data_IF_002010603521
#
_entry.id   IF_002010603521
#
_cell.length_a   1.000
_cell.length_b   1.000
_cell.length_c   1.000
_cell.angle_alpha   90.00
_cell.angle_beta   90.00
_cell.angle_gamma   90.00
#
_symmetry.space_group_name_H-M   'P 1'
#
loop_
_entity.id
_entity.type
_entity.pdbx_description
1 polymer ?
#
# COMPACT_ATOMS: atom_id res chain seq x y z
N UNK A 1 -5.88 -6.28 -4.31
CA UNK A 1 -7.34 -6.27 -2.87
C UNK A 1 -8.69 -5.28 -3.37
N UNK A 2 -9.11 -4.82 -4.38
CA UNK A 2 -9.92 -4.16 -4.47
C UNK A 2 -11.86 -4.67 -4.90
N UNK A 3 -11.11 -6.30 -4.95
CA UNK A 3 -12.29 -7.04 -5.05
C UNK A 3 -13.25 -7.24 -3.54
N UNK A 4 -14.38 -7.44 -3.67
CA UNK A 4 -15.19 -7.44 -2.97
C UNK A 4 -15.14 -8.29 -1.69
N UNK A 5 -14.43 -9.49 -2.06
CA UNK A 5 -13.78 -10.18 -0.76
C UNK A 5 -12.92 -9.93 -0.13
N UNK A 6 -12.23 -8.24 -0.18
CA UNK A 6 -11.47 -8.37 0.85
C UNK A 6 -11.69 -6.70 1.04
N UNK A 7 -13.06 -6.26 1.00
CA UNK A 7 -13.63 -5.34 1.60
C UNK A 7 -13.15 -5.40 3.64
N UNK A 8 -13.20 -6.87 3.91
CA UNK A 8 -12.80 -6.58 5.53
C UNK A 8 -11.77 -7.32 5.71
N UNK A 9 -10.45 -6.71 4.89
CA UNK A 9 -8.70 -7.38 5.05
C UNK A 9 -8.54 -6.18 5.57
N UNK A 10 -8.85 -4.88 5.61
CA UNK A 10 -8.19 -3.59 6.21
C UNK A 10 -8.52 -3.52 7.18
N UNK A 11 -7.71 -3.01 8.38
CA UNK A 11 -7.64 -3.37 9.52
C UNK A 11 -6.75 -2.01 9.91
N UNK A 12 -7.10 -0.89 11.07
CA UNK A 12 -6.29 0.14 11.76
C UNK A 12 -5.14 -0.50 12.57
N UNK A 13 -3.90 -0.43 12.23
CA UNK A 13 -2.77 -0.82 13.16
C UNK A 13 -2.56 -0.55 14.40
N UNK A 14 -3.36 0.53 14.95
CA UNK A 14 -3.36 0.81 16.39
C UNK A 14 -4.63 -0.08 16.98
N UNK A 15 -5.26 -0.03 16.67
CA UNK A 15 -6.14 -0.88 17.32
C UNK A 15 -6.47 -2.74 16.96
N UNK A 16 -5.74 -2.75 16.01
CA UNK A 16 -5.73 -4.34 15.42
C UNK A 16 -4.97 -4.82 15.74
N UNK A 17 -3.13 -4.60 15.37
CA UNK A 17 -2.44 -5.29 14.99
C UNK A 17 -1.73 -6.09 16.50
N UNK A 18 -1.69 -5.21 17.49
CA UNK A 18 -1.22 -5.70 18.67
C UNK A 18 -2.22 -6.46 19.44
N UNK A 19 -3.36 -6.35 19.18
CA UNK A 19 -4.86 -7.12 19.85
C UNK A 19 -4.07 -8.66 18.89
N UNK A 20 -4.38 -8.26 17.97
CA UNK A 20 -4.32 -9.93 17.06
C UNK A 20 -3.31 -10.72 17.31
N UNK A 21 -1.94 -9.97 17.90
CA UNK A 21 -1.10 -10.67 17.97
C UNK A 21 -0.99 -11.57 19.22
N UNK A 22 -1.35 -10.21 20.10
CA UNK A 22 -1.82 -10.99 21.37
C UNK A 22 -2.46 -12.43 21.69
N UNK A 23 -3.83 -12.04 20.43
CA UNK A 23 -5.18 -13.04 20.47
C UNK A 23 -4.59 -14.30 19.82
N UNK A 24 -3.50 -14.19 19.31
CA UNK A 24 -3.27 -15.35 18.10
C UNK A 24 -4.39 -15.46 16.74
N UNK A 25 -4.52 -13.84 16.61
CA UNK A 25 -5.56 -13.96 15.56
C UNK A 25 -5.20 -13.03 13.99
N UNK A 26 -3.41 -13.26 14.33
CA UNK A 26 -3.14 -12.27 12.91
C UNK A 26 -3.38 -13.31 11.64
N UNK A 27 -4.02 -12.85 10.31
CA UNK A 27 -3.81 -13.86 9.67
C UNK A 27 -2.42 -14.46 9.38
N UNK A 28 -2.21 -15.64 8.11
CA UNK A 28 -0.99 -15.81 7.96
C UNK A 28 0.07 -15.22 6.63
N UNK A 29 -0.82 -14.16 6.13
CA UNK A 29 0.14 -12.87 5.38
C UNK A 29 -0.63 -11.77 5.86
N UNK A 30 0.48 -10.49 6.57
CA UNK A 30 0.25 -9.14 6.99
C UNK A 30 1.02 -8.65 5.80
N UNK A 31 0.28 -7.39 5.30
CA UNK A 31 1.17 -6.23 4.58
C UNK A 31 0.80 -5.06 5.83
N UNK A 32 1.95 -4.53 6.78
CA UNK A 32 1.92 -3.44 7.27
C UNK A 32 2.07 -2.28 6.45
N UNK A 33 1.21 -1.13 6.47
CA UNK A 33 1.55 0.10 5.52
C UNK A 33 1.49 0.99 6.60
N UNK A 34 2.91 2.46 6.64
CA UNK A 34 3.03 3.49 7.54
C UNK A 34 1.73 4.19 7.12
N UNK A 35 1.97 5.36 7.88
CA UNK A 35 0.81 6.80 8.13
C UNK A 35 1.72 7.71 7.40
N UNK A 36 1.67 8.06 6.26
CA UNK A 36 2.32 8.70 5.12
C UNK A 36 1.72 10.37 5.94
N UNK A 37 1.08 10.47 6.34
CA UNK A 37 0.47 11.32 6.57
C UNK A 37 0.42 12.42 8.11
N UNK A 38 1.27 13.45 8.70
CA UNK A 38 1.38 13.73 9.98
C UNK A 38 0.43 14.17 11.05
N UNK A 39 -0.47 13.74 11.29
CA UNK A 39 -1.48 14.45 12.33
C UNK A 39 -1.34 14.61 13.56
N UNK A 40 -0.86 15.63 13.69
CA UNK A 40 0.14 15.51 15.42
C UNK A 40 -0.97 16.44 16.35
N UNK A 41 -1.23 15.82 17.56
CA UNK A 41 -0.83 14.96 18.08
C UNK A 41 -0.76 13.46 17.86
N UNK A 42 -2.20 13.04 17.34
CA UNK A 42 -2.67 12.34 17.51
C UNK A 42 -2.33 11.18 17.14
N UNK A 43 -1.92 11.27 15.74
CA UNK A 43 -1.46 10.33 14.95
C UNK A 43 -0.48 10.60 13.84
N UNK A 44 0.94 10.98 14.43
CA UNK A 44 1.98 11.31 13.47
C UNK A 44 2.35 10.23 12.88
N UNK A 45 2.94 10.78 11.65
CA UNK A 45 4.04 9.88 10.53
C UNK A 45 4.49 8.88 11.36
N UNK A 46 4.30 7.67 10.86
CA UNK A 46 5.65 6.86 11.20
C UNK A 46 6.11 6.00 10.08
N UNK A 47 6.45 6.55 9.43
CA UNK A 47 7.63 5.93 7.99
C UNK A 47 8.90 6.34 8.38
N UNK A 48 9.84 6.21 7.14
CA UNK A 48 11.50 6.64 6.86
C UNK A 48 11.70 7.79 6.11
N UNK A 49 10.27 8.68 5.42
CA UNK A 49 10.21 9.37 4.61
C UNK A 49 9.79 10.97 4.71
N UNK A 50 11.07 11.55 4.49
CA UNK A 50 11.10 13.11 4.13
C UNK A 50 9.61 13.98 4.31
N UNK A 51 9.42 14.92 5.36
CA UNK A 51 9.83 15.39 6.19
C UNK A 51 9.86 14.23 7.89
N UNK A 52 9.46 13.45 7.95
CA UNK A 52 9.40 12.49 9.12
C UNK A 52 10.78 12.36 9.33
N UNK A 53 11.07 12.04 10.94
CA UNK A 53 12.04 11.86 11.82
C UNK A 53 11.70 10.29 11.34
N UNK A 54 13.18 9.46 11.01
CA UNK A 54 12.81 8.12 10.65
C UNK A 54 13.34 7.57 12.03
N UNK A 55 13.29 7.91 13.42
CA UNK A 55 13.08 7.68 14.52
C UNK A 55 11.99 6.68 14.65
N UNK A 56 10.78 7.40 14.21
CA UNK A 56 9.49 7.15 14.16
C UNK A 56 9.36 6.13 13.35
N UNK A 57 9.43 5.63 12.29
CA UNK A 57 9.39 4.47 11.22
C UNK A 57 10.61 3.60 12.09
N UNK A 58 11.47 3.97 12.75
CA UNK A 58 12.26 2.87 13.28
C UNK A 58 11.31 2.81 14.34
N UNK A 59 10.80 3.23 15.19
CA UNK A 59 9.73 3.20 16.43
C UNK A 59 8.44 2.14 15.69
N UNK A 60 8.00 2.01 14.16
CA UNK A 60 6.95 0.85 14.31
C UNK A 60 8.01 -0.38 13.77
N UNK A 61 8.80 -0.21 13.23
CA UNK A 61 10.03 -1.46 13.01
C UNK A 61 10.18 -2.00 14.10
N UNK A 62 10.79 -1.15 15.21
CA UNK A 62 10.75 -1.81 17.08
C UNK A 62 9.32 -3.09 17.24
N UNK A 63 8.35 -1.49 17.39
CA UNK A 63 6.91 -2.30 17.85
C UNK A 63 6.46 -3.96 17.05
N UNK A 64 6.63 -3.80 16.12
CA UNK A 64 6.49 -4.88 14.88
C UNK A 64 7.25 -6.03 15.29
N UNK A 65 8.40 -6.21 15.27
CA UNK A 65 9.33 -6.72 15.88
C UNK A 65 8.93 -7.19 16.89
N UNK A 66 8.79 -6.73 18.33
CA UNK A 66 8.42 -6.85 19.94
C UNK A 66 6.99 -7.26 19.58
N UNK A 67 6.20 -6.82 19.22
CA UNK A 67 4.89 -7.57 18.77
C UNK A 67 4.69 -9.39 18.24
N UNK A 68 5.85 -9.57 17.52
CA UNK A 68 5.57 -10.75 16.58
C UNK A 68 6.85 -12.15 17.84
N UNK A 69 6.19 -13.05 17.41
CA UNK A 69 7.22 -14.09 18.04
C UNK A 69 7.33 -15.32 17.31
N UNK A 70 7.09 -15.76 16.49
CA UNK A 70 7.05 -17.11 15.54
C UNK A 70 6.56 -16.53 14.19
N UNK A 71 7.64 -15.82 13.47
CA UNK A 71 6.94 -15.16 12.02
C UNK A 71 7.68 -15.50 11.57
N UNK A 72 8.21 -14.96 9.84
CA UNK A 72 9.33 -14.19 9.14
C UNK A 72 8.75 -12.57 8.55
N UNK A 73 9.68 -11.67 9.29
CA UNK A 73 9.12 -10.57 9.57
C UNK A 73 9.91 -10.09 7.89
N UNK A 74 9.46 -9.53 6.74
CA UNK A 74 10.27 -8.59 5.89
C UNK A 74 9.94 -7.11 6.12
N UNK A 75 11.31 -6.53 6.32
CA UNK A 75 11.23 -5.53 6.40
C UNK A 75 12.31 -4.46 5.49
N UNK A 76 11.59 -3.82 4.15
CA UNK A 76 12.35 -3.57 3.19
C UNK A 76 11.22 -1.98 2.25
N UNK A 77 11.91 -1.63 1.92
CA UNK A 77 12.02 0.10 1.54
C UNK A 77 11.75 0.13 -0.24
N UNK A 78 9.83 0.56 -0.65
CA UNK A 78 9.81 0.74 -1.74
C UNK A 78 10.32 1.39 -2.75
N UNK A 79 11.43 2.62 -1.91
CA UNK A 79 12.33 3.21 -2.72
C UNK A 79 13.63 3.37 -2.25
N UNK A 80 14.64 3.74 -2.92
CA UNK A 80 16.04 4.18 -2.41
C UNK A 80 15.99 5.80 -1.82
N UNK A 81 14.90 6.36 -1.90
CA UNK A 81 15.19 8.07 -1.45
C UNK A 81 15.81 8.97 -2.14
N UNK A 82 16.44 8.97 -3.70
CA UNK A 82 17.43 9.47 -4.22
C UNK A 82 18.82 9.29 -3.62
N UNK A 83 19.18 8.68 -2.79
CA UNK A 83 20.11 8.36 -2.74
C UNK A 83 21.54 7.77 -3.45
N UNK A 84 22.73 8.00 -3.57
CA UNK A 84 23.64 7.37 -4.33
C UNK A 84 23.94 5.82 -3.96
N UNK A 85 23.55 5.12 -4.67
CA UNK A 85 24.15 3.44 -4.26
C UNK A 85 25.38 3.36 -5.81
N UNK A 86 26.76 2.27 -5.23
CA UNK A 86 27.38 1.99 -5.82
C UNK A 86 27.58 1.27 -6.79
N UNK A 87 26.60 0.06 -6.32
CA UNK A 87 26.00 -1.24 -7.34
C UNK A 87 25.15 -0.80 -8.89
N UNK A 88 25.96 -0.73 -10.00
CA UNK A 88 25.13 -0.72 -10.87
C UNK A 88 23.86 -1.57 -10.93
N UNK A 89 22.58 -1.11 -11.36
CA UNK A 89 20.97 -1.44 -11.79
C UNK A 89 21.16 -3.13 -12.71
N UNK A 90 20.80 -4.19 -12.36
CA UNK A 90 20.44 -5.02 -12.99
C UNK A 90 19.84 -5.19 -14.80
N UNK A 91 19.79 -5.32 -15.62
CA UNK A 91 19.75 -5.24 -16.69
C UNK A 91 19.42 -7.01 -17.47
N UNK A 92 20.83 -7.93 -17.28
CA UNK A 92 20.69 -8.68 -17.86
C UNK A 92 19.65 -10.16 -17.58
N UNK A 93 18.90 -10.06 -18.38
CA UNK A 93 17.88 -11.35 -18.19
C UNK A 93 16.82 -10.88 -17.46
N UNK A 94 16.64 -9.88 -16.74
CA UNK A 94 15.59 -9.40 -16.22
C UNK A 94 14.02 -9.12 -17.30
N UNK A 95 13.08 -10.12 -16.82
CA UNK A 95 12.37 -10.35 -17.79
C UNK A 95 10.77 -9.46 -17.65
N UNK A 96 10.98 -8.54 -18.53
CA UNK A 96 8.95 -7.56 -18.60
C UNK A 96 8.11 -8.64 -17.92
N UNK A 97 7.48 -7.63 -17.13
CA UNK A 97 6.22 -8.17 -15.84
C UNK A 97 5.58 -9.08 -17.00
N UNK A 98 4.76 -8.24 -17.64
CA UNK A 98 3.73 -8.78 -18.66
C UNK A 98 3.62 -8.45 -20.07
N UNK A 99 4.90 -8.00 -20.31
CA UNK A 99 5.19 -7.10 -21.52
C UNK A 99 4.59 -6.12 -22.00
N UNK A 100 4.07 -5.33 -21.38
CA UNK A 100 3.40 -3.89 -21.63
C UNK A 100 4.76 -2.51 -21.47
N UNK A 101 4.35 -2.02 -22.53
CA UNK A 101 5.37 -0.87 -22.28
C UNK A 101 4.76 0.28 -22.03
N UNK A 102 5.26 1.37 -21.31
CA UNK A 102 4.94 2.46 -21.01
C UNK A 102 4.79 3.87 -22.31
N UNK A 103 3.92 4.27 -22.23
CA UNK A 103 3.35 5.37 -23.45
C UNK A 103 5.12 6.35 -24.32
N UNK A 104 4.60 6.90 -24.84
CA UNK A 104 5.33 7.53 -25.28
C UNK A 104 5.77 8.92 -24.64
N UNK A 105 6.56 9.85 -24.98
CA UNK A 105 7.73 9.37 -25.41
C UNK A 105 8.50 8.53 -24.68
N UNK A 106 8.83 8.18 -23.36
CA UNK A 106 10.00 7.16 -22.76
C UNK A 106 9.46 5.67 -23.38
N UNK A 107 8.55 5.04 -23.50
CA UNK A 107 8.85 3.68 -24.21
C UNK A 107 9.61 3.00 -23.21
N UNK A 108 9.33 2.83 -21.96
CA UNK A 108 10.26 2.40 -21.30
C UNK A 108 9.59 0.22 -21.01
N UNK A 109 10.59 -0.76 -21.06
CA UNK A 109 10.00 -1.98 -21.25
C UNK A 109 9.60 -2.61 -20.40
N UNK A 110 10.15 -2.05 -18.77
CA UNK A 110 10.36 -2.55 -17.53
C UNK A 110 10.96 -4.10 -17.57
N UNK A 111 12.10 -3.93 -18.37
CA UNK A 111 12.51 -4.90 -18.34
C UNK A 111 13.83 -4.67 -17.70
N UNK A 112 14.09 -4.05 -16.45
CA UNK A 112 15.61 -3.58 -16.19
C UNK A 112 14.89 -4.00 -14.58
N UNK A 113 16.16 -3.93 -13.35
CA UNK A 113 15.63 -3.12 -12.31
C UNK A 113 16.03 -1.34 -12.11
N UNK A 114 15.61 -1.31 -10.60
CA UNK A 114 16.20 0.04 -10.19
C UNK A 114 16.84 0.00 -9.82
N UNK A 115 17.44 0.82 -8.31
CA UNK A 115 18.16 1.39 -7.58
C UNK A 115 17.88 0.04 -6.41
N UNK A 116 19.15 -0.31 -5.50
CA UNK A 116 18.79 -1.19 -4.52
C UNK A 116 18.33 -0.37 -3.42
N UNK A 117 17.36 -1.09 -2.58
CA UNK A 117 17.27 -1.13 -1.40
C UNK A 117 17.15 -1.83 -0.47
N UNK A 118 17.70 -1.42 0.93
CA UNK A 118 17.56 -2.34 1.99
C UNK A 118 16.60 -3.35 2.06
N UNK A 119 16.71 -4.24 2.36
CA UNK A 119 15.79 -5.31 2.79
C UNK A 119 16.50 -6.24 4.24
N UNK A 120 15.40 -6.31 5.50
CA UNK A 120 15.89 -7.26 6.42
C UNK A 120 15.21 -8.16 6.77
N UNK A 121 15.55 -9.50 6.54
CA UNK A 121 14.93 -10.51 6.92
C UNK A 121 15.22 -11.10 8.73
N UNK A 122 14.28 -11.09 9.65
CA UNK A 122 13.68 -10.99 11.39
C UNK A 122 13.14 -12.44 10.93
N UNK A 123 13.57 -13.59 11.55
CA UNK A 123 13.01 -14.79 12.19
C UNK A 123 13.72 -15.53 12.82
N UNK A 124 13.23 -15.92 14.45
CA UNK A 124 13.87 -17.25 14.84
C UNK A 124 14.49 -17.80 14.39
N UNK A 125 13.77 -18.51 13.22
CA UNK A 125 14.58 -19.66 11.89
C UNK A 125 15.75 -18.88 11.29
N UNK A 126 15.89 -17.74 11.30
CA UNK A 126 17.18 -17.37 10.77
C UNK A 126 18.57 -17.12 12.06
N UNK A 127 19.82 -17.63 11.09
CA UNK A 127 20.77 -17.82 12.16
C UNK A 127 21.33 -16.38 12.54
N UNK A 128 21.81 -16.03 13.18
CA UNK A 128 22.42 -14.49 13.48
C UNK A 128 23.24 -14.05 12.51
N UNK A 129 23.36 -12.82 12.57
CA UNK A 129 24.43 -12.33 11.48
C UNK A 129 24.76 -12.54 9.79
N UNK A 130 23.43 -13.50 9.83
CA UNK A 130 23.34 -14.20 8.06
C UNK A 130 23.25 -12.63 6.80
N UNK A 131 24.10 -12.66 6.40
CA UNK A 131 24.07 -12.24 4.84
C UNK A 131 23.59 -12.88 3.27
N UNK A 132 23.35 -12.36 3.04
CA UNK A 132 22.75 -13.19 1.68
C UNK A 132 22.73 -12.42 0.71
N UNK A 133 23.39 -12.36 -0.51
CA UNK A 133 24.15 -11.58 -1.41
C UNK A 133 23.21 -11.93 -3.01
N UNK A 134 23.05 -12.66 -3.52
CA UNK A 134 22.23 -13.44 -4.42
C UNK A 134 21.38 -14.31 -4.14
N UNK A 135 20.43 -14.87 -4.87
CA UNK A 135 19.57 -15.92 -4.74
C UNK A 135 20.00 -17.24 -5.71
N UNK A 136 19.81 -18.28 -5.22
CA UNK A 136 20.04 -19.66 -6.11
C UNK A 136 19.57 -19.54 -7.44
N UNK A 137 18.73 -19.06 -7.53
CA UNK A 137 17.66 -19.18 -8.92
C UNK A 137 16.22 -18.14 -8.79
N UNK A 138 15.32 -18.43 -9.30
CA UNK A 138 15.21 -19.73 -9.86
C UNK A 138 15.82 -19.70 -11.48
N UNK A 139 16.32 -18.66 -12.05
CA UNK A 139 17.41 -18.54 -13.15
C UNK A 139 18.47 -18.02 -12.60
N UNK A 140 19.72 -18.31 -13.72
CA UNK A 140 21.34 -17.66 -12.99
C UNK A 140 21.23 -16.04 -13.22
N UNK A 141 20.05 -15.43 -13.71
CA UNK A 141 20.32 -14.48 -13.40
C UNK A 141 19.38 -13.38 -12.59
N UNK A 142 18.75 -14.32 -11.61
CA UNK A 142 17.42 -14.08 -10.40
C UNK A 142 18.55 -13.23 -9.47
N UNK A 143 17.37 -12.38 -9.48
CA UNK A 143 17.83 -11.12 -8.05
C UNK A 143 16.89 -11.63 -7.07
N UNK A 144 16.74 -10.61 -6.06
CA UNK A 144 16.21 -10.30 -4.97
C UNK A 144 15.78 -9.18 -5.19
N UNK A 145 14.47 -8.77 -4.98
CA UNK A 145 13.97 -7.45 -5.97
C UNK A 145 12.35 -7.53 -5.11
N UNK A 146 11.93 -6.45 -5.56
CA UNK A 146 10.37 -6.20 -4.74
C UNK A 146 9.44 -7.69 -5.32
N UNK A 147 9.39 -8.00 -6.50
CA UNK A 147 8.55 -9.70 -6.74
C UNK A 147 9.35 -11.39 -6.00
N UNK A 148 9.89 -10.65 -5.44
CA UNK A 148 10.70 -11.63 -4.41
C UNK A 148 9.69 -12.14 -3.26
N UNK A 149 8.60 -10.74 -2.65
CA UNK A 149 7.99 -10.66 -1.66
C UNK A 149 6.76 -12.08 -2.54
N UNK A 150 6.29 -11.37 -3.63
CA UNK A 150 4.70 -12.31 -3.83
C UNK A 150 5.82 -13.54 -4.57
N UNK A 151 6.58 -13.92 -5.09
CA UNK A 151 7.44 -15.88 -5.52
C UNK A 151 7.40 -16.20 -3.79
N UNK A 152 8.03 -15.56 -2.92
CA UNK A 152 7.97 -16.04 -2.03
C UNK A 152 6.47 -16.18 -1.01
N UNK A 153 5.73 -15.74 -0.95
CA UNK A 153 4.13 -15.75 -1.00
C UNK A 153 3.94 -17.18 -1.71
N UNK A 154 3.56 -17.74 -2.88
CA UNK A 154 3.82 -18.20 -3.82
C UNK A 154 4.48 -19.47 -3.60
N UNK A 155 5.28 -19.67 -3.04
CA UNK A 155 6.15 -20.71 -2.30
C UNK A 155 5.73 -21.64 -1.55
N UNK A 156 6.01 -20.30 -0.72
CA UNK A 156 4.93 -20.70 0.92
C UNK A 156 3.95 -21.18 0.99
N UNK A 157 3.22 -20.55 0.63
CA UNK A 157 1.78 -20.79 0.54
C UNK A 157 1.25 -21.86 -0.92
N UNK A 158 2.19 -22.46 -1.46
CA UNK A 158 1.77 -23.33 -2.74
C UNK A 158 0.92 -22.99 -3.56
N UNK A 159 1.02 -22.00 -4.18
CA UNK A 159 -0.14 -21.39 -4.82
C UNK A 159 0.24 -21.98 -6.06
N UNK A 160 -0.87 -22.08 -7.22
CA UNK A 160 -1.09 -22.75 -8.60
C UNK A 160 -0.12 -21.82 -9.41
N UNK A 161 -0.12 -20.62 -9.57
CA UNK A 161 0.53 -19.70 -10.63
C UNK A 161 1.21 -18.65 -9.79
N UNK A 162 2.36 -18.12 -10.80
CA UNK A 162 3.07 -16.77 -10.42
C UNK A 162 1.63 -15.59 -10.78
N UNK A 163 2.12 -14.29 -10.65
CA UNK A 163 1.29 -13.49 -11.16
C UNK A 163 1.66 -13.08 -12.13
N UNK A 164 2.81 -13.00 -12.33
CA UNK A 164 4.11 -12.34 -13.87
C UNK A 164 4.80 -13.30 -14.15
N UNK A 165 5.81 -12.63 -15.34
CA UNK A 165 6.86 -13.53 -15.47
C UNK A 165 8.02 -13.07 -14.55
N UNK A 166 7.87 -11.86 -13.89
CA UNK A 166 8.96 -10.80 -13.07
C UNK A 166 8.44 -11.85 -11.54
N UNK A 167 7.86 -12.03 -11.26
CA UNK A 167 8.10 -13.04 -9.63
C UNK A 167 8.21 -14.40 -10.19
N UNK A 168 7.75 -14.95 -11.34
CA UNK A 168 8.46 -16.26 -11.30
C UNK A 168 10.34 -16.08 -11.52
N UNK A 169 10.58 -14.99 -12.36
CA UNK A 169 11.88 -14.73 -12.11
C UNK A 169 12.46 -14.64 -10.66
N UNK A 170 11.99 -13.83 -9.78
CA UNK A 170 12.71 -13.10 -9.01
C UNK A 170 12.71 -14.47 -7.70
N UNK A 171 14.12 -13.97 -7.05
CA UNK A 171 15.22 -14.83 -5.80
C UNK A 171 13.89 -14.86 -4.77
N UNK A 172 13.50 -16.25 -4.26
CA UNK A 172 12.67 -16.47 -2.95
C UNK A 172 13.21 -16.54 -1.75
N UNK A 173 13.08 -16.05 -0.53
CA UNK A 173 13.69 -15.59 0.70
C UNK A 173 13.69 -17.23 1.82
N UNK A 174 12.24 -18.16 1.40
CA UNK A 174 12.28 -19.17 2.43
C UNK A 174 13.61 -19.69 2.56
N UNK A 175 14.75 -19.75 1.63
CA UNK A 175 16.03 -20.68 1.80
C UNK A 175 17.09 -19.89 2.91
N UNK A 176 16.91 -18.57 3.70
CA UNK A 176 17.16 -18.07 4.47
C UNK A 176 16.70 -18.66 6.12
N UNK A 177 15.62 -19.61 5.59
CA UNK A 177 15.45 -20.75 7.25
C UNK A 177 16.14 -21.55 7.05
N UNK A 178 17.24 -21.80 7.52
CA UNK A 178 18.09 -22.83 7.67
C UNK A 178 17.66 -23.93 8.75
N UNK A 179 17.24 -22.99 10.06
CA UNK A 179 17.16 -24.01 10.97
C UNK A 179 15.52 -25.07 11.01
N UNK A 180 15.82 -25.68 11.87
CA UNK A 180 14.45 -26.93 12.10
C UNK A 180 13.82 -26.31 13.28
N UNK A 181 14.80 -25.96 14.08
CA UNK A 181 13.84 -25.42 15.41
C UNK A 181 14.31 -23.52 15.89
N UNK A 182 13.14 -23.04 16.53
CA UNK A 182 13.49 -21.59 16.49
C UNK A 182 14.49 -21.47 17.43
N UNK A 183 14.88 -20.20 17.16
CA UNK A 183 16.03 -20.05 18.25
C UNK A 183 15.56 -19.30 19.43
N UNK A 184 16.16 -19.35 20.89
CA UNK A 184 15.54 -19.20 22.15
C UNK A 184 16.75 -17.61 22.49
N UNK A 185 17.31 -17.26 21.59
CA UNK A 185 17.83 -15.88 22.18
C UNK A 185 17.60 -15.09 21.37
N UNK A 186 16.32 -14.68 21.07
CA UNK A 186 16.25 -13.34 20.53
C UNK A 186 15.49 -12.46 21.50
N UNK A 187 16.26 -10.95 21.09
CA UNK A 187 15.66 -10.10 22.19
C UNK A 187 14.39 -10.38 22.47
N UNK A 188 13.43 -9.67 23.13
CA UNK A 188 12.21 -9.66 23.07
C UNK A 188 11.78 -8.22 23.17
N UNK A 189 13.05 -7.35 23.86
CA UNK A 189 12.91 -5.81 23.11
C UNK A 189 14.74 -5.08 22.73
N UNK A 190 13.59 -4.40 21.49
CA UNK A 190 15.26 -3.79 21.62
C UNK A 190 15.36 -2.35 21.94
N UNK A 191 16.50 -1.50 21.28
CA UNK A 191 16.68 0.07 21.89
C UNK A 191 15.59 0.79 21.14
N UNK A 192 15.60 1.72 21.95
CA UNK A 192 14.62 2.84 21.79
C UNK A 192 15.49 3.48 20.67
N UNK A 193 14.66 4.08 19.43
CA UNK A 193 15.25 4.87 18.45
C UNK A 193 15.19 6.26 18.93
N UNK A 194 16.26 7.04 18.64
CA UNK A 194 17.27 8.58 19.06
C UNK A 194 16.30 9.26 18.08
N UNK A 195 15.80 10.20 18.45
CA UNK A 195 14.84 11.35 17.68
C UNK A 195 16.06 12.33 16.93
N UNK A 196 16.72 12.51 15.95
CA UNK A 196 17.35 12.96 14.44
C UNK A 196 16.90 14.53 14.58
N UNK A 197 15.66 14.90 14.40
CA UNK A 197 14.99 16.12 14.64
C UNK A 197 14.60 16.55 15.56
N UNK A 198 14.49 17.66 15.74
CA UNK A 198 13.82 18.83 17.22
C UNK A 198 12.55 19.05 16.35
N UNK A 199 11.46 17.48 17.03
CA UNK A 199 9.96 18.08 16.82
C UNK A 199 9.30 19.30 17.46
N UNK A 200 9.12 20.53 16.44
CA UNK A 200 8.93 22.25 16.91
C UNK A 200 7.46 22.52 16.42
N UNK A 201 7.02 22.03 15.04
CA UNK A 201 5.86 22.79 14.64
C UNK A 201 5.00 21.54 14.25
N UNK A 202 3.32 21.77 14.24
CA UNK A 202 2.35 21.04 14.14
C UNK A 202 2.46 20.70 12.35
N UNK A 203 3.00 20.01 11.64
CA UNK A 203 3.20 19.43 10.49
C UNK A 203 1.73 19.28 9.65
N UNK A 204 0.54 19.45 10.30
CA UNK A 204 -0.91 19.24 9.91
C UNK A 204 -0.87 20.18 8.85
N UNK A 205 -0.61 21.55 9.12
CA UNK A 205 -0.76 22.66 8.70
C UNK A 205 -0.17 23.06 7.14
N UNK A 206 1.16 22.56 7.24
CA UNK A 206 1.98 22.62 6.24
C UNK A 206 1.66 22.01 5.08
N UNK A 207 1.91 22.93 3.74
CA UNK A 207 1.77 22.04 2.20
C UNK A 207 1.84 20.72 2.39
N UNK A 208 1.24 20.08 1.68
CA UNK A 208 1.74 18.56 1.11
C UNK A 208 2.77 18.62 0.54
N UNK A 209 3.53 16.99 0.46
CA UNK A 209 4.77 16.61 -0.55
C UNK A 209 4.48 16.29 -1.76
N UNK A 210 5.09 16.07 -2.36
CA UNK A 210 4.77 15.32 -3.86
C UNK A 210 4.18 13.75 -3.80
N UNK A 211 4.83 13.26 -2.75
CA UNK A 211 4.55 11.65 -2.51
C UNK A 211 3.17 11.85 -1.85
N UNK A 212 2.76 12.68 -0.59
CA UNK A 212 1.65 13.04 -0.32
C UNK A 212 0.68 13.59 -1.31
N UNK A 213 0.94 14.19 -2.49
CA UNK A 213 0.03 14.51 -3.52
C UNK A 213 -0.31 13.33 -4.25
N UNK A 214 0.21 12.35 -4.46
CA UNK A 214 0.22 11.02 -5.32
C UNK A 214 -0.78 10.04 -4.08
N UNK A 215 -0.61 10.45 -2.38
CA UNK A 215 -1.64 9.62 -2.07
C UNK A 215 -3.00 10.32 -2.42
N UNK A 216 -2.88 11.22 -2.40
CA UNK A 216 -4.40 12.18 -2.44
C UNK A 216 -4.79 11.55 -3.89
N UNK A 217 -4.28 11.74 -5.06
CA UNK A 217 -4.56 11.53 -6.17
C UNK A 217 -5.38 9.70 -6.72
N UNK A 218 -4.36 9.30 -5.77
CA UNK A 218 -4.59 7.57 -5.55
C UNK A 218 -6.28 7.46 -5.04
N UNK A 219 -6.19 8.91 -3.59
CA UNK A 219 -7.44 8.80 -3.12
C UNK A 219 -8.74 9.15 -4.44
N UNK A 220 -8.42 9.85 -4.96
CA UNK A 220 -9.48 10.66 -6.21
C UNK A 220 -9.81 9.39 -7.23
N UNK A 221 -9.03 8.55 -7.40
CA UNK A 221 -9.03 7.20 -7.85
C UNK A 221 -9.92 6.27 -7.14
N UNK A 222 -10.11 6.50 -6.38
CA UNK A 222 -10.95 4.86 -5.23
C UNK A 222 -12.49 5.45 -5.09
N UNK A 223 -12.61 7.19 -5.16
CA UNK A 223 -13.63 7.99 -4.77
C UNK A 223 -14.28 7.99 -5.79
N UNK A 224 -13.74 8.04 -7.01
CA UNK A 224 -14.84 8.56 -8.56
C UNK A 224 -13.81 9.92 -9.06
N UNK A 225 -13.27 10.82 -8.17
CA UNK A 225 -12.92 12.10 -8.42
C UNK A 225 -11.62 12.04 -9.33
N UNK A 226 -11.25 11.07 -9.70
CA UNK A 226 -10.28 10.91 -10.95
C UNK A 226 -10.93 11.25 -12.12
N UNK A 227 -12.49 11.37 -12.80
CA UNK A 227 -13.18 11.38 -13.93
C UNK A 227 -13.59 12.76 -13.99
N UNK A 228 -13.07 14.07 -12.67
CA UNK A 228 -13.29 15.11 -12.53
C UNK A 228 -12.93 16.27 -13.36
N UNK A 229 -12.92 17.65 -13.78
CA UNK A 229 -12.05 18.64 -14.41
C UNK A 229 -11.12 18.85 -13.07
N UNK A 230 -11.03 18.17 -11.84
CA UNK A 230 -10.60 18.52 -10.68
C UNK A 230 -9.95 17.73 -10.48
N UNK A 231 -9.62 16.47 -11.00
CA UNK A 231 -7.97 15.35 -10.93
C UNK A 231 -6.89 15.83 -11.89
N UNK A 232 -7.07 16.79 -12.25
CA UNK A 232 -5.54 18.22 -12.80
C UNK A 232 -4.89 18.31 -11.49
N UNK A 233 -3.67 17.61 -11.23
CA UNK A 233 -2.79 17.52 -10.15
C UNK A 233 -3.10 18.61 -9.47
N UNK A 234 -2.59 19.79 -9.65
CA UNK A 234 -2.21 21.56 -9.68
C UNK A 234 -3.61 21.72 -9.76
N UNK A 235 -5.61 21.60 -9.29
CA UNK A 235 -6.42 22.08 -9.04
C UNK A 235 -6.73 20.98 -7.98
N UNK A 236 -6.64 19.80 -7.75
CA UNK A 236 -7.14 18.39 -6.82
C UNK A 236 -6.40 19.16 -5.14
N UNK A 237 -5.02 19.15 -5.82
CA UNK A 237 -4.05 19.24 -4.46
C UNK A 237 -3.68 21.06 -3.96
N UNK A 238 -3.41 21.57 -4.75
CA UNK A 238 -3.32 22.71 -5.07
C UNK A 238 -3.58 23.83 -3.86
N UNK A 239 -2.57 24.28 -2.75
CA UNK A 239 -2.59 24.83 -1.59
C UNK A 239 -3.35 23.79 -0.39
N UNK A 240 -3.30 22.43 -0.41
CA UNK A 240 -3.50 21.43 0.36
C UNK A 240 -2.58 21.04 1.81
N UNK A 241 -3.04 21.33 2.85
CA UNK A 241 -2.65 21.28 4.05
C UNK A 241 -2.14 19.39 3.90
N UNK A 242 -1.76 18.73 4.85
CA UNK A 242 -1.64 17.22 5.17
C UNK A 242 -3.20 17.07 5.74
N UNK A 243 -3.38 17.70 6.75
CA UNK A 243 -4.94 17.77 7.46
C UNK A 243 -6.18 17.45 6.37
N UNK A 244 -6.06 18.51 5.41
CA UNK A 244 -7.18 18.29 4.39
C UNK A 244 -6.66 16.99 3.71
N UNK A 245 -5.38 16.98 2.99
CA UNK A 245 -4.96 15.07 2.70
C UNK A 245 -5.52 14.41 2.96
N UNK A 246 -5.41 14.50 4.55
CA UNK A 246 -5.75 13.13 5.33
C UNK A 246 -7.08 12.77 5.64
N UNK A 247 -7.74 14.22 5.68
CA UNK A 247 -9.25 14.22 5.56
C UNK A 247 -9.86 13.79 4.21
N UNK A 248 -9.41 13.67 3.30
CA UNK A 248 -9.85 13.76 1.60
C UNK A 248 -9.44 11.85 1.53
N UNK A 249 -8.27 11.41 2.00
CA UNK A 249 -7.94 10.50 1.63
C UNK A 249 -9.04 9.68 2.62
N UNK A 250 -9.12 9.58 3.94
CA UNK A 250 -9.95 8.99 4.65
C UNK A 250 -11.57 8.93 4.29
N UNK A 251 -11.88 10.00 3.69
CA UNK A 251 -13.11 10.04 3.20
C UNK A 251 -13.29 8.89 2.08
N UNK A 252 -12.41 9.67 1.19
CA UNK A 252 -12.07 8.19 -0.12
C UNK A 252 -12.16 7.33 0.34
N UNK A 253 -11.53 6.67 0.79
CA UNK A 253 -11.50 5.07 1.49
C UNK A 253 -12.95 4.73 2.18
N UNK A 254 -13.35 5.87 2.79
CA UNK A 254 -14.68 5.44 3.45
C UNK A 254 -15.91 5.40 2.46
N UNK A 255 -15.97 6.05 1.59
CA UNK A 255 -16.51 6.30 0.18
C UNK A 255 -16.81 4.35 -0.50
N UNK A 256 -15.60 4.66 -0.63
CA UNK A 256 -15.00 3.30 -1.19
C UNK A 256 -15.88 1.55 -0.87
N UNK A 257 -15.38 2.02 0.90
CA UNK A 257 -15.98 0.87 1.66
C UNK A 257 -17.68 0.70 1.77
N UNK A 258 -18.09 2.09 2.06
CA UNK A 258 -19.66 2.08 1.32
C UNK A 258 -20.34 1.72 0.03
N UNK A 259 -19.18 1.99 -0.84
CA UNK A 259 -19.67 1.22 -2.03
C UNK A 259 -19.62 -0.24 -2.14
N UNK A 260 -18.55 -0.52 -1.56
CA UNK A 260 -18.43 -2.16 -1.14
C UNK A 260 -19.48 -2.50 -0.59
N UNK A 261 -20.10 -1.97 0.02
CA UNK A 261 -20.86 -2.68 1.41
C UNK A 261 -22.30 -2.73 0.45
N UNK A 262 -22.47 -1.75 -0.40
CA UNK A 262 -23.88 -1.45 -1.57
C UNK A 262 -23.51 -2.81 -2.33
N UNK A 263 -22.75 -2.89 -2.82
CA UNK A 263 -22.45 -4.46 -4.00
C UNK A 263 -22.59 -5.24 -3.60
N UNK A 264 -22.17 -5.83 -2.07
CA UNK A 264 -22.04 -7.06 -1.22
C UNK A 264 -24.05 -7.34 -1.05
N UNK A 265 -24.69 -6.16 -0.54
CA UNK A 265 -26.16 -5.96 -0.33
C UNK A 265 -26.90 -6.43 -1.42
N UNK A 266 -26.28 -5.71 -2.54
CA UNK A 266 -26.83 -6.16 -3.93
C UNK A 266 -26.75 -7.11 -4.14
N UNK A 267 -26.15 -8.40 -3.25
CA UNK A 267 -25.90 -9.47 -3.81
C UNK A 267 -24.71 -9.28 -5.19
N UNK A 268 -23.71 -8.95 -5.25
CA UNK A 268 -22.88 -8.73 -6.37
C UNK A 268 -21.81 -9.76 -6.38
N UNK A 269 -20.98 -10.50 -7.34
CA UNK A 269 -20.70 -11.70 -7.13
C UNK A 269 -19.30 -11.34 -6.22
N UNK A 270 -18.52 -12.20 -5.42
CA UNK A 270 -17.66 -11.76 -4.39
C UNK A 270 -16.10 -11.68 -5.34
N UNK A 271 -15.76 -11.93 -6.24
CA UNK A 271 -14.51 -11.40 -7.40
C UNK A 271 -14.81 -10.25 -7.93
N UNK A 272 -16.34 -8.87 -7.80
CA UNK A 272 -16.45 -8.04 -8.74
C UNK A 272 -15.61 -7.38 -7.99
N UNK A 273 -15.02 -6.13 -8.69
CA UNK A 273 -14.53 -5.23 -8.58
C UNK A 273 -15.43 -3.85 -8.35
N UNK A 274 -15.73 -3.07 -6.48
CA UNK A 274 -16.72 -2.01 -6.90
C UNK A 274 -15.93 -0.63 -7.07
N UNK A 275 -16.65 -0.16 -8.00
CA UNK A 275 -16.36 1.33 -8.94
C UNK A 275 -17.51 2.26 -7.96
N UNK A 276 -16.56 3.31 -7.58
CA UNK A 276 -17.32 4.48 -7.42
C UNK A 276 -18.08 5.38 -8.32
N UNK A 277 -18.86 5.63 -8.66
CA UNK A 277 -19.14 6.35 -9.67
C UNK A 277 -19.20 7.77 -9.38
N UNK A 278 -18.28 8.67 -10.06
CA UNK A 278 -18.26 10.14 -9.98
C UNK A 278 -19.58 11.08 -9.76
N UNK A 279 -19.80 12.12 -9.28
CA UNK A 279 -20.99 12.60 -8.29
C UNK A 279 -21.62 13.21 -9.69
N UNK A 280 -22.87 12.70 -10.26
CA UNK A 280 -23.81 13.57 -11.25
C UNK A 280 -23.74 15.04 -10.96
N UNK A 281 -23.25 15.50 -12.08
CA UNK A 281 -23.61 17.17 -12.56
C UNK A 281 -24.72 17.33 -11.72
N UNK A 282 -24.63 18.50 -10.83
CA UNK A 282 -26.13 19.12 -10.55
C UNK A 282 -27.47 19.04 -12.01
N UNK A 283 -28.32 18.35 -10.79
CA UNK A 283 -29.36 18.69 -12.31
C UNK A 283 -29.65 19.77 -12.45
N UNK A 284 -29.57 19.84 -14.14
CA UNK A 284 -29.97 21.58 -14.31
C UNK A 284 -31.59 21.89 -14.06
N UNK A 285 -31.85 22.86 -13.65
CA UNK A 285 -32.84 23.95 -12.50
C UNK A 285 -34.12 23.04 -13.72
N UNK A 286 -35.05 22.93 -13.31
CA UNK A 286 -36.33 22.52 -14.10
C UNK A 286 -36.69 23.77 -14.49
N UNK A 287 -37.75 23.47 -16.09
CA UNK A 287 -37.98 24.51 -16.66
C UNK A 287 -39.12 24.77 -15.68
N UNK A 288 -39.50 26.00 -15.75
CA UNK A 288 -41.07 26.58 -14.84
C UNK A 288 -41.86 25.85 -15.52
N UNK A 289 -43.06 25.01 -14.53
CA UNK A 289 -43.87 24.34 -15.08
C UNK A 289 -44.68 24.96 -15.82
N UNK A 290 -44.97 24.94 -17.72
CA UNK A 290 -46.03 25.35 -18.08
C UNK A 290 -46.99 24.33 -17.65
N UNK A 291 -48.65 25.31 -17.09
CA UNK A 291 -49.81 24.64 -16.76
C UNK A 291 -50.62 24.76 -17.99
N UNK A 292 -50.34 23.46 -18.29
CA UNK A 292 -51.49 23.05 -19.72
C UNK A 292 -52.08 22.32 -19.03
N UNK A 293 -53.42 23.10 -18.72
CA UNK A 293 -54.82 21.98 -18.40
C UNK A 293 -55.70 20.98 -19.59
N UNK A 294 -54.63 19.72 -18.79
CA UNK A 294 -55.07 18.56 -20.23
C UNK A 294 -56.53 17.76 -18.96
N UNK A 295 -58.00 18.03 -19.78
CA UNK A 295 -59.49 17.56 -18.94
C UNK A 295 -58.68 16.58 -19.66
N UNK A 296 -59.11 15.11 -18.37
CA UNK A 296 -59.19 14.00 -18.65
C UNK A 296 -60.97 13.99 -18.64
N UNK A 297 -61.45 13.26 -19.76
CA UNK A 297 -62.67 12.22 -19.34
C UNK A 297 -62.42 11.40 -18.91
N UNK A 298 -63.61 11.03 -17.93
CA UNK A 298 -64.04 9.60 -17.45
C UNK A 298 -64.45 8.68 -18.08
N UNK A 299 -63.82 8.02 -18.34
CA UNK A 299 -64.20 6.59 -18.85
C UNK A 299 -64.34 5.46 -17.56
N UNK A 300 -65.53 4.82 -16.77
CA UNK A 300 -65.67 3.80 -16.44
C UNK A 300 -66.18 2.86 -17.30
N UNK A 301 -65.84 1.74 -17.50
CA UNK A 301 -66.11 0.28 -17.03
C UNK A 301 -64.85 -1.04 -17.94
#
# INVERSE_FOLDING_TARGET
>A
MRQLKYMNKFHPYDLAFKRHCKEGKLPNYVVIEQRYLDLKPLLPGNDDHPSHDVAHGQRLVKEVYEALRSTLLVVTYDEHGGFFDHVPTPVAGVPSPDGVVSAPPISFAFDRLGVRVPAILVSPWIEPGTVIHRPPGPEPTSQYEHSSIPATVKKIFNLKEFLTKRDAWAGTFETVLTRTTPRTDCPEELPEPVLLRSSAEAEEHRGISEFQAELVQLGAALNGDHATEAYETDKLVGGMTIAEAADYCQRAFAKFREECRRCHDCGMDESYIPEVQPAAPPAAPAPPASKLCICFPCFRA
#
